data_IF_500454009706
#
_entry.id   IF_500454009706
#
_cell.length_a   1.000
_cell.length_b   1.000
_cell.length_c   1.000
_cell.angle_alpha   90.00
_cell.angle_beta   90.00
_cell.angle_gamma   90.00
#
_symmetry.space_group_name_H-M   'P 1'
#
loop_
_entity.id
_entity.type
_entity.pdbx_description
1 polymer ?
#
# COMPACT_ATOMS: atom_id res chain seq x y z
N UNK A 1 -4.43 -24.75 4.70
CA UNK A 1 -4.80 -26.11 4.81
C UNK A 1 -6.39 -25.61 5.29
N UNK A 2 -6.57 -25.36 6.32
CA UNK A 2 -8.14 -25.33 6.52
C UNK A 2 -9.12 -24.32 6.00
N UNK A 3 -8.21 -23.19 5.46
CA UNK A 3 -8.63 -21.96 4.61
C UNK A 3 -8.98 -21.86 4.11
N UNK A 4 -7.91 -22.76 2.81
CA UNK A 4 -8.15 -23.50 1.39
C UNK A 4 -9.34 -24.21 1.24
N UNK A 5 -9.65 -25.07 2.03
CA UNK A 5 -11.12 -25.84 1.71
C UNK A 5 -12.25 -25.22 2.43
N UNK A 6 -12.00 -24.24 2.70
CA UNK A 6 -13.46 -23.14 3.25
C UNK A 6 -13.44 -22.19 2.09
N UNK A 7 -12.62 -21.57 1.77
CA UNK A 7 -12.69 -20.59 0.51
C UNK A 7 -12.58 -21.05 -0.70
N UNK A 8 -12.49 -22.08 -0.95
CA UNK A 8 -13.43 -22.76 -2.62
C UNK A 8 -14.50 -22.89 -2.27
N UNK A 9 -15.37 -22.87 -1.30
CA UNK A 9 -16.75 -22.52 -1.72
C UNK A 9 -16.94 -21.17 -2.71
N UNK A 10 -18.00 -21.62 -3.67
CA UNK A 10 -17.81 -20.87 -4.81
C UNK A 10 -19.01 -19.95 -5.15
N UNK A 11 -20.23 -20.79 -3.69
CA UNK A 11 -21.60 -20.40 -3.42
C UNK A 11 -21.53 -20.55 -1.75
N UNK A 12 -21.29 -19.36 -1.23
CA UNK A 12 -21.63 -19.94 0.43
C UNK A 12 -23.03 -19.50 0.20
N UNK A 13 -23.81 -20.87 1.10
CA UNK A 13 -25.08 -20.07 1.78
C UNK A 13 -25.19 -19.01 2.82
N UNK A 14 -26.18 -18.61 2.87
CA UNK A 14 -26.33 -17.43 3.82
C UNK A 14 -25.96 -18.01 5.66
N UNK A 15 -26.93 -19.13 5.89
CA UNK A 15 -26.54 -19.87 7.02
C UNK A 15 -25.06 -20.37 7.46
N UNK A 16 -24.60 -20.53 6.29
CA UNK A 16 -22.72 -21.04 6.43
C UNK A 16 -22.44 -19.49 7.15
N UNK A 17 -22.32 -18.75 6.18
CA UNK A 17 -21.57 -17.44 6.70
C UNK A 17 -22.38 -16.99 7.80
N UNK A 18 -23.78 -17.33 8.42
CA UNK A 18 -23.71 -16.67 9.92
C UNK A 18 -23.64 -17.74 11.19
N UNK A 19 -23.47 -18.84 10.60
CA UNK A 19 -22.51 -19.99 11.42
C UNK A 19 -20.78 -19.44 11.67
N UNK A 20 -19.94 -18.67 10.42
CA UNK A 20 -18.82 -18.60 10.93
C UNK A 20 -18.58 -17.20 11.21
N UNK A 21 -19.57 -16.19 11.05
CA UNK A 21 -19.45 -15.04 11.83
C UNK A 21 -20.19 -15.16 13.21
N UNK A 22 -20.73 -15.95 13.57
CA UNK A 22 -20.62 -16.10 15.01
C UNK A 22 -20.06 -16.60 15.86
N UNK A 23 -19.03 -17.80 15.00
CA UNK A 23 -17.67 -18.65 15.39
C UNK A 23 -17.00 -17.39 15.51
N UNK A 24 -16.77 -16.17 14.79
CA UNK A 24 -15.66 -14.95 14.72
C UNK A 24 -16.05 -14.22 15.65
N UNK A 25 -17.17 -13.85 15.88
CA UNK A 25 -17.83 -13.28 16.93
C UNK A 25 -17.65 -13.14 18.30
N UNK A 26 -17.76 -14.80 18.81
CA UNK A 26 -18.05 -15.11 20.11
C UNK A 26 -16.57 -15.74 20.60
N UNK A 27 -15.42 -15.55 19.58
CA UNK A 27 -14.50 -15.92 20.07
C UNK A 27 -14.18 -17.29 20.52
N UNK A 28 -14.88 -18.52 20.17
CA UNK A 28 -15.13 -19.39 20.62
C UNK A 28 -14.09 -20.85 20.04
N UNK A 29 -12.92 -19.90 19.58
CA UNK A 29 -11.91 -21.03 18.76
C UNK A 29 -10.86 -20.40 19.23
N UNK A 30 -9.50 -20.62 18.96
CA UNK A 30 -8.24 -20.93 19.42
C UNK A 30 -7.87 -19.71 18.48
N UNK A 31 -7.26 -18.79 18.78
CA UNK A 31 -6.61 -16.98 18.33
C UNK A 31 -6.10 -17.39 16.96
N UNK A 32 -5.60 -18.20 16.60
CA UNK A 32 -4.75 -18.45 15.26
C UNK A 32 -5.41 -19.38 14.15
N UNK A 33 -6.78 -19.99 14.65
CA UNK A 33 -8.18 -20.59 14.15
C UNK A 33 -9.09 -19.46 13.76
N UNK A 34 -9.50 -18.62 14.91
CA UNK A 34 -10.09 -17.52 14.69
C UNK A 34 -9.40 -16.52 13.26
N UNK A 35 -8.29 -16.53 13.55
CA UNK A 35 -8.15 -15.51 12.36
C UNK A 35 -7.98 -16.18 11.01
N UNK A 36 -7.58 -17.26 11.27
CA UNK A 36 -8.30 -18.19 9.55
C UNK A 36 -9.54 -17.88 9.23
N UNK A 37 -10.75 -17.97 10.25
CA UNK A 37 -12.39 -18.05 9.72
C UNK A 37 -12.54 -16.45 9.61
N UNK A 38 -11.82 -15.75 10.13
CA UNK A 38 -12.22 -14.24 9.86
C UNK A 38 -12.18 -13.81 8.27
N UNK A 39 -10.71 -14.71 8.12
CA UNK A 39 -9.87 -14.10 6.79
C UNK A 39 -10.98 -14.57 6.04
N UNK A 40 -11.04 -15.83 6.29
CA UNK A 40 -12.35 -16.74 4.95
C UNK A 40 -13.59 -16.67 4.91
N UNK A 41 -14.01 -15.64 6.06
CA UNK A 41 -15.46 -15.28 6.23
C UNK A 41 -15.65 -14.07 5.44
N UNK A 42 -14.41 -12.66 5.48
CA UNK A 42 -14.78 -11.42 4.48
C UNK A 42 -14.20 -12.03 3.09
N UNK A 43 -13.88 -13.45 2.64
CA UNK A 43 -13.83 -13.74 1.15
C UNK A 43 -14.95 -14.08 0.48
N UNK A 44 -15.42 -15.27 1.68
CA UNK A 44 -16.78 -16.07 1.28
C UNK A 44 -18.22 -14.74 0.86
N UNK A 45 -17.73 -13.83 1.99
CA UNK A 45 -19.11 -13.17 1.92
C UNK A 45 -18.75 -12.09 0.44
N UNK A 46 -17.85 -11.98 -0.12
CA UNK A 46 -17.54 -11.39 -1.12
C UNK A 46 -18.25 -11.82 -2.40
N UNK A 47 -18.72 -13.29 -2.63
CA UNK A 47 -19.09 -14.08 -3.28
C UNK A 47 -20.47 -14.15 -3.22
N UNK A 48 -20.54 -13.72 -1.93
CA UNK A 48 -22.34 -13.63 -1.58
C UNK A 48 -22.99 -13.01 -1.93
N UNK A 49 -24.62 -13.15 -1.65
CA UNK A 49 -25.40 -11.68 -1.88
C UNK A 49 -25.18 -10.50 -1.24
N UNK A 50 -25.67 -9.38 -2.03
CA UNK A 50 -25.82 -7.98 -1.25
C UNK A 50 -25.99 -8.44 0.07
N UNK A 51 -26.94 -8.58 0.52
CA UNK A 51 -27.18 -8.83 2.38
C UNK A 51 -26.03 -9.88 2.57
N UNK A 52 -26.31 -10.79 2.33
CA UNK A 52 -24.45 -11.53 3.00
C UNK A 52 -23.52 -10.43 3.26
N UNK A 53 -23.28 -10.31 2.11
CA UNK A 53 -22.00 -8.89 2.21
C UNK A 53 -22.68 -7.78 3.31
N UNK A 54 -23.28 -7.44 3.15
CA UNK A 54 -24.05 -6.24 4.42
C UNK A 54 -24.08 -6.98 5.71
N UNK A 55 -24.46 -8.09 6.14
CA UNK A 55 -24.54 -8.48 7.76
C UNK A 55 -22.71 -9.16 7.86
N UNK A 56 -21.80 -9.77 7.19
CA UNK A 56 -20.39 -9.82 7.58
C UNK A 56 -19.61 -8.28 7.53
N UNK A 57 -20.46 -7.41 6.64
CA UNK A 57 -19.49 -6.21 7.05
C UNK A 57 -20.07 -5.75 8.31
N UNK A 58 -21.03 -5.92 9.00
CA UNK A 58 -21.59 -4.98 10.06
C UNK A 58 -21.37 -6.07 11.63
N UNK A 59 -20.61 -7.16 11.11
CA UNK A 59 -19.84 -8.06 11.86
C UNK A 59 -18.36 -7.74 12.21
N UNK A 60 -17.72 -7.34 11.14
CA UNK A 60 -16.81 -7.19 10.78
C UNK A 60 -16.05 -5.56 11.32
N UNK A 61 -17.26 -4.89 11.15
CA UNK A 61 -16.96 -2.84 11.70
C UNK A 61 -16.93 -3.34 13.11
N UNK A 62 -18.04 -3.69 13.54
CA UNK A 62 -18.53 -3.82 15.05
C UNK A 62 -17.08 -4.55 15.55
N UNK A 63 -16.53 -5.34 15.19
CA UNK A 63 -15.00 -6.16 15.75
C UNK A 63 -13.85 -4.99 15.71
N UNK A 64 -13.80 -4.79 14.53
CA UNK A 64 -12.97 -3.55 14.55
C UNK A 64 -13.28 -2.04 15.22
N UNK A 65 -14.40 -2.15 15.63
CA UNK A 65 -15.06 -0.99 16.35
C UNK A 65 -14.46 -0.62 17.69
N UNK A 66 -14.83 -2.37 18.93
CA UNK A 66 -14.58 -2.97 19.79
C UNK A 66 -13.31 -2.64 20.39
N UNK A 67 -12.18 -3.01 18.97
CA UNK A 67 -10.31 -2.90 19.14
C UNK A 67 -10.24 -1.97 18.67
N UNK A 68 -10.46 -0.86 18.56
CA UNK A 68 -9.58 0.50 17.63
C UNK A 68 -8.66 1.25 19.06
N UNK A 69 -9.16 1.61 20.37
CA UNK A 69 -8.73 2.39 21.21
C UNK A 69 -7.55 1.91 21.56
N UNK A 70 -6.87 0.66 21.82
CA UNK A 70 -5.53 0.42 22.05
C UNK A 70 -4.28 0.78 20.86
N UNK A 71 -4.80 0.74 19.84
CA UNK A 71 -4.16 1.01 18.48
C UNK A 71 -2.60 -0.05 18.63
N UNK A 72 -2.90 -1.37 19.52
CA UNK A 72 -1.76 -2.06 19.86
C UNK A 72 -1.63 -3.03 18.74
N UNK A 73 -0.67 -3.70 18.83
CA UNK A 73 -0.32 -4.81 17.37
C UNK A 73 -1.33 -5.99 18.01
N UNK A 74 -2.62 -6.45 17.56
CA UNK A 74 -2.86 -7.75 17.73
C UNK A 74 -3.02 -8.18 16.51
N UNK A 75 -2.74 -9.41 16.31
CA UNK A 75 -2.40 -10.07 14.81
C UNK A 75 -3.80 -10.19 14.45
N UNK A 76 -5.03 -10.57 15.40
CA UNK A 76 -6.38 -10.81 15.11
C UNK A 76 -6.75 -9.65 14.82
N UNK A 77 -6.80 -8.26 15.34
CA UNK A 77 -6.74 -6.87 14.56
C UNK A 77 -6.75 -6.79 13.36
N UNK A 78 -5.86 -7.14 12.97
CA UNK A 78 -4.74 -7.19 11.52
C UNK A 78 -5.90 -7.77 10.94
N UNK A 79 -6.03 -9.57 10.84
CA UNK A 79 -7.23 -10.32 10.57
C UNK A 79 -8.63 -9.38 9.93
N UNK A 80 -9.00 -8.79 10.96
CA UNK A 80 -10.10 -7.85 10.91
C UNK A 80 -10.01 -6.77 9.90
N UNK A 81 -8.85 -6.41 9.91
CA UNK A 81 -8.65 -5.44 8.39
C UNK A 81 -8.44 -5.84 7.37
N UNK A 82 -7.77 -7.48 7.31
CA UNK A 82 -7.81 -7.95 5.84
C UNK A 82 -9.02 -8.27 5.41
N UNK A 83 -9.51 -9.17 6.28
CA UNK A 83 -11.34 -9.57 6.09
C UNK A 83 -12.08 -8.47 5.77
N UNK A 84 -12.02 -7.52 5.79
CA UNK A 84 -12.41 -6.15 5.19
C UNK A 84 -12.56 -5.56 4.23
N UNK A 85 -10.55 -6.05 4.26
CA UNK A 85 -10.53 -5.72 2.24
C UNK A 85 -10.92 -7.39 1.69
N UNK A 86 -10.89 -8.36 2.07
CA UNK A 86 -11.39 -9.22 1.37
C UNK A 86 -13.26 -9.13 1.02
N UNK A 87 -13.69 -8.79 1.68
CA UNK A 87 -15.41 -8.37 1.83
C UNK A 87 -15.91 -7.25 0.47
N UNK A 88 -14.70 -6.58 0.00
CA UNK A 88 -14.73 -5.42 -1.01
C UNK A 88 -16.33 -4.74 -0.97
N UNK A 89 -16.61 -4.35 0.15
CA UNK A 89 -17.88 -3.42 1.02
C UNK A 89 -17.46 -2.23 0.71
N UNK A 90 -17.89 -1.08 0.54
CA UNK A 90 -17.76 0.00 0.26
C UNK A 90 -18.76 0.48 1.88
N UNK A 91 -19.18 0.24 2.35
CA UNK A 91 -19.91 0.55 4.11
C UNK A 91 -18.80 0.39 4.95
N UNK A 92 -17.86 -0.28 5.22
CA UNK A 92 -16.82 -0.62 5.48
C UNK A 92 -15.38 0.83 5.85
N UNK A 93 -15.80 1.73 4.62
CA UNK A 93 -14.60 2.42 4.49
C UNK A 93 -14.64 3.57 5.74
N UNK A 94 -15.65 4.06 6.25
CA UNK A 94 -15.50 4.93 7.16
C UNK A 94 -14.92 4.40 8.60
N UNK A 95 -15.29 3.09 8.72
CA UNK A 95 -14.74 2.61 9.89
C UNK A 95 -13.45 2.61 9.96
N UNK A 96 -12.47 1.61 9.11
CA UNK A 96 -11.44 1.77 8.44
C UNK A 96 -10.59 3.24 8.32
N UNK A 97 -11.03 4.31 7.60
CA UNK A 97 -10.77 5.70 7.97
C UNK A 97 -10.57 6.09 9.20
N UNK A 98 -11.43 5.87 9.88
CA UNK A 98 -11.42 6.11 11.74
C UNK A 98 -9.92 5.44 12.23
N UNK A 99 -10.03 4.09 12.20
CA UNK A 99 -9.05 3.57 12.69
C UNK A 99 -7.56 4.43 12.07
N UNK A 100 -7.87 4.39 10.90
CA UNK A 100 -6.21 4.93 10.14
C UNK A 100 -5.91 6.27 11.22
N UNK A 101 -7.02 7.52 11.00
CA UNK A 101 -6.87 8.21 11.83
C UNK A 101 -6.70 8.24 13.06
N UNK A 102 -7.37 7.36 13.97
CA UNK A 102 -6.55 7.32 15.40
C UNK A 102 -5.50 6.35 15.71
N UNK A 103 -4.63 5.58 15.06
CA UNK A 103 -3.81 4.99 14.75
C UNK A 103 -2.64 5.39 14.28
N UNK A 104 -2.39 6.96 13.94
CA UNK A 104 -1.94 7.33 13.05
C UNK A 104 -0.04 6.87 13.17
N UNK A 105 0.11 7.01 13.90
CA UNK A 105 1.16 6.80 14.67
C UNK A 105 2.25 5.17 14.85
N UNK A 106 0.93 4.11 14.47
CA UNK A 106 1.31 2.74 14.78
C UNK A 106 1.23 2.31 12.88
N UNK A 107 2.80 2.36 12.29
CA UNK A 107 3.24 1.64 11.12
C UNK A 107 2.02 0.52 10.23
N UNK A 108 2.16 -0.71 11.37
CA UNK A 108 1.94 -2.10 11.32
C UNK A 108 0.23 -1.76 10.73
N UNK A 109 -0.43 -0.92 11.99
CA UNK A 109 -2.00 -0.45 11.68
C UNK A 109 -2.28 -0.05 10.30
N UNK A 110 -1.24 0.94 10.09
CA UNK A 110 -1.70 1.32 8.69
C UNK A 110 -1.08 0.92 7.38
N UNK A 111 -0.27 0.03 7.56
CA UNK A 111 -0.23 -0.66 6.75
C UNK A 111 -1.08 -1.96 6.41
N UNK A 112 -1.81 -2.36 7.80
CA UNK A 112 -3.61 -3.02 7.70
C UNK A 112 -4.05 -2.40 6.69
N UNK A 113 -4.37 -0.88 7.51
CA UNK A 113 -5.39 -0.03 6.82
C UNK A 113 -5.48 -0.19 5.20
N UNK A 114 -4.49 0.29 4.76
CA UNK A 114 -4.18 0.56 3.52
C UNK A 114 -4.44 -0.85 2.88
N UNK A 115 -3.63 -2.03 3.11
CA UNK A 115 -4.29 -3.43 2.40
C UNK A 115 -5.83 -3.34 2.26
N UNK A 116 -6.46 -2.66 3.27
CA UNK A 116 -7.78 -3.29 3.55
C UNK A 116 -8.39 -2.03 2.27
N UNK A 117 -7.98 -1.09 2.52
CA UNK A 117 -8.84 -0.29 0.80
C UNK A 117 -7.59 -0.77 -0.47
N UNK A 118 -7.03 -1.69 -0.47
CA UNK A 118 -6.60 -2.39 -1.97
C UNK A 118 -8.06 -2.37 -3.04
N UNK A 119 -8.91 -2.45 -3.13
CA UNK A 119 -10.06 -2.69 -3.96
C UNK A 119 -10.72 -1.63 -4.35
N UNK A 120 -10.12 -0.50 -3.83
CA UNK A 120 -10.63 1.05 -3.79
C UNK A 120 -10.17 1.58 -4.44
N UNK A 121 -8.84 1.28 -4.63
CA UNK A 121 -7.51 2.23 -4.92
C UNK A 121 -7.61 2.49 -6.31
N UNK A 122 -8.04 1.59 -7.25
CA UNK A 122 -8.13 1.49 -8.45
C UNK A 122 -8.84 2.17 -9.53
N UNK A 123 -8.83 2.82 -10.59
CA UNK A 123 -9.90 4.07 -11.36
C UNK A 123 -11.10 2.69 -12.05
N UNK A 124 -11.19 1.59 -12.35
CA UNK A 124 -11.65 0.83 -12.66
C UNK A 124 -12.35 -0.09 -11.25
N UNK A 125 -11.95 0.34 -10.04
CA UNK A 125 -12.78 -0.50 -8.79
C UNK A 125 -14.23 -0.38 -8.82
N UNK A 126 -14.87 0.56 -9.18
CA UNK A 126 -16.21 1.27 -9.35
C UNK A 126 -17.21 0.17 -10.50
N UNK A 127 -16.66 -0.50 -11.39
CA UNK A 127 -17.13 -1.36 -12.45
C UNK A 127 -15.99 -2.37 -13.21
N UNK A 128 -16.42 -3.36 -12.45
CA UNK A 128 -16.20 -4.67 -13.36
C UNK A 128 -16.58 -6.02 -12.91
N UNK A 129 -17.80 -6.11 -13.08
CA UNK A 129 -18.22 -7.47 -13.34
C UNK A 129 -18.25 -7.60 -14.63
N UNK A 130 -17.05 -8.84 -14.99
CA UNK A 130 -17.07 -9.52 -16.69
C UNK A 130 -18.74 -10.07 -16.88
N UNK A 131 -19.52 -9.63 -17.86
CA UNK A 131 -20.34 -9.71 -18.74
C UNK A 131 -22.04 -9.70 -18.04
N UNK A 132 -22.31 -8.31 -18.19
CA UNK A 132 -23.54 -7.90 -18.39
C UNK A 132 -23.33 -6.52 -19.53
N UNK A 133 -24.17 -7.49 -20.64
CA UNK A 133 -23.99 -5.74 -21.55
C UNK A 133 -24.57 -4.75 -21.21
N UNK A 134 -24.05 -3.28 -21.55
CA UNK A 134 -24.00 -2.38 -21.20
C UNK A 134 -25.46 -1.41 -21.77
N UNK A 135 -26.37 -2.44 -21.99
CA UNK A 135 -27.91 -1.73 -22.79
C UNK A 135 -29.06 -1.98 -22.48
N UNK A 136 -28.86 -2.95 -21.41
CA UNK A 136 -30.45 -3.19 -20.73
C UNK A 136 -30.39 -3.17 -18.84
N UNK A 137 -30.51 -1.79 -18.42
CA UNK A 137 -31.06 -1.47 -17.54
C UNK A 137 -31.40 -0.24 -17.29
N UNK A 138 -32.82 0.31 -16.76
CA UNK A 138 -32.55 1.16 -16.14
C UNK A 138 -32.36 1.63 -15.14
N UNK A 139 -32.14 4.03 -14.98
CA UNK A 139 -31.84 4.14 -14.10
C UNK A 139 -32.01 3.20 -12.49
N UNK A 140 -31.66 2.58 -11.84
CA UNK A 140 -31.92 2.08 -10.29
C UNK A 140 -30.37 1.77 -9.83
N UNK A 141 -30.28 2.50 -9.42
CA UNK A 141 -28.85 2.32 -8.03
C UNK A 141 -27.86 3.27 -7.89
N UNK A 142 -27.98 4.40 -8.22
CA UNK A 142 -27.18 5.99 -8.30
C UNK A 142 -27.63 6.37 -6.84
N UNK A 143 -27.33 5.37 -5.79
CA UNK A 143 -27.12 5.83 -4.43
C UNK A 143 -26.22 5.05 -3.87
N UNK A 144 -25.48 4.97 -4.41
CA UNK A 144 -24.23 4.89 -3.83
C UNK A 144 -23.86 5.74 -2.95
N UNK A 145 -23.27 5.24 -1.62
CA UNK A 145 -23.17 5.80 -0.33
C UNK A 145 -22.48 7.30 -0.39
N UNK A 146 -23.06 8.57 -0.92
CA UNK A 146 -22.44 10.02 -0.74
C UNK A 146 -21.60 10.25 -0.39
N UNK A 147 -20.92 9.94 0.99
CA UNK A 147 -20.12 9.96 1.84
C UNK A 147 -18.23 8.91 1.79
N UNK A 148 -18.77 7.67 1.40
CA UNK A 148 -17.42 6.74 0.45
C UNK A 148 -17.44 7.39 -0.81
N UNK A 149 -18.08 7.90 -1.73
CA UNK A 149 -17.76 8.24 -2.59
C UNK A 149 -17.04 9.95 -2.72
N UNK A 150 -17.54 10.72 -1.65
CA UNK A 150 -16.72 11.99 -1.21
C UNK A 150 -15.35 12.21 -0.49
N UNK A 151 -15.32 10.61 0.06
CA UNK A 151 -14.34 10.29 0.48
C UNK A 151 -13.32 9.52 -0.59
N UNK A 152 -13.17 8.75 -1.13
CA UNK A 152 -12.90 8.17 -2.61
C UNK A 152 -12.52 9.46 -3.36
N UNK A 153 -13.43 10.35 -3.61
CA UNK A 153 -12.99 11.55 -4.56
C UNK A 153 -11.44 11.79 -3.84
N UNK A 154 -12.08 13.10 -2.79
CA UNK A 154 -10.98 13.29 -1.90
C UNK A 154 -9.49 12.72 -1.75
N UNK A 155 -9.48 11.81 -1.46
CA UNK A 155 -8.30 10.97 -0.70
C UNK A 155 -7.67 9.97 -1.95
N UNK A 156 -8.73 9.68 -3.08
CA UNK A 156 -8.35 8.07 -3.69
C UNK A 156 -8.45 8.70 -5.45
N UNK A 157 -8.95 9.49 -5.84
CA UNK A 157 -9.10 10.51 -6.57
C UNK A 157 -8.15 10.59 -7.77
N UNK A 158 -7.66 10.16 -8.92
CA UNK A 158 -6.83 10.11 -9.81
C UNK A 158 -5.84 11.77 -9.67
N UNK A 159 -5.01 11.39 -9.30
CA UNK A 159 -4.06 12.72 -8.86
C UNK A 159 -4.07 13.27 -10.70
N UNK A 160 -4.23 14.62 -10.73
CA UNK A 160 -3.98 15.20 -12.14
C UNK A 160 -2.69 15.03 -12.63
N UNK A 161 -2.17 14.62 -14.16
CA UNK A 161 -1.17 14.06 -14.57
C UNK A 161 -0.90 15.60 -14.51
N UNK A 162 0.49 15.27 -14.28
CA UNK A 162 1.49 16.39 -15.03
C UNK A 162 1.00 17.07 -16.20
N UNK A 163 0.23 18.04 -16.95
CA UNK A 163 0.60 18.73 -17.63
C UNK A 163 1.84 19.20 -18.50
N UNK A 164 2.17 18.35 -19.19
CA UNK A 164 3.96 18.62 -19.66
C UNK A 164 3.54 19.59 -21.25
N UNK A 165 3.48 21.10 -21.28
CA UNK A 165 3.23 21.86 -21.76
C UNK A 165 4.15 21.73 -23.41
N UNK A 166 5.36 21.22 -23.43
CA UNK A 166 5.86 20.72 -24.63
C UNK A 166 5.80 19.75 -25.43
N UNK A 167 5.16 18.92 -24.98
CA UNK A 167 4.50 17.39 -25.63
C UNK A 167 2.95 17.43 -26.08
N UNK A 168 1.79 18.16 -25.41
CA UNK A 168 0.58 18.13 -25.87
C UNK A 168 0.00 16.75 -24.97
N UNK A 169 0.48 15.87 -24.16
CA UNK A 169 0.28 14.75 -24.05
C UNK A 169 0.67 14.42 -22.42
N UNK A 170 -0.39 13.74 -21.90
CA UNK A 170 -0.18 13.69 -20.49
C UNK A 170 0.84 12.59 -20.37
N UNK A 171 1.45 12.83 -19.22
CA UNK A 171 2.97 11.96 -18.73
C UNK A 171 2.35 11.09 -18.37
N UNK A 172 2.06 9.63 -18.92
CA UNK A 172 1.93 7.90 -18.04
C UNK A 172 3.26 8.10 -16.77
N UNK A 173 2.78 8.74 -15.80
CA UNK A 173 3.03 8.31 -14.63
C UNK A 173 4.03 6.86 -14.39
N UNK A 174 3.82 6.42 -15.46
CA UNK A 174 4.46 4.81 -15.19
C UNK A 174 6.12 4.63 -15.61
N UNK A 175 6.54 6.05 -16.58
CA UNK A 175 8.05 5.79 -16.80
C UNK A 175 8.86 6.12 -15.98
N UNK A 176 10.16 5.21 -15.43
CA UNK A 176 11.01 5.76 -14.29
C UNK A 176 11.35 7.22 -15.40
N UNK A 177 11.49 8.48 -13.84
CA UNK A 177 12.25 9.52 -14.31
C UNK A 177 13.23 8.95 -14.06
N UNK A 178 14.50 9.11 -15.53
CA UNK A 178 15.15 8.83 -15.65
C UNK A 178 15.89 10.07 -15.61
N UNK A 179 16.22 10.06 -14.41
CA UNK A 179 17.34 11.89 -14.31
C UNK A 179 18.24 11.06 -14.57
N UNK A 180 18.85 11.35 -16.30
CA UNK A 180 19.81 10.88 -16.58
C UNK A 180 21.41 11.24 -15.63
N UNK A 181 22.11 9.84 -15.52
CA UNK A 181 23.13 10.17 -14.56
C UNK A 181 23.94 11.33 -14.64
N UNK A 182 24.10 12.04 -13.72
CA UNK A 182 24.74 13.61 -13.98
C UNK A 182 25.43 13.83 -12.46
N UNK A 183 25.67 14.98 -12.71
CA UNK A 183 26.53 15.20 -11.26
C UNK A 183 25.55 15.18 -10.24
N UNK A 184 25.91 14.79 -9.21
CA UNK A 184 24.91 14.36 -8.37
C UNK A 184 24.42 15.92 -7.40
N UNK A 185 23.34 16.39 -7.16
CA UNK A 185 22.73 17.56 -6.51
C UNK A 185 21.64 17.21 -5.12
N UNK A 186 22.18 18.10 -3.94
CA UNK A 186 21.34 18.12 -3.03
C UNK A 186 19.64 18.28 -2.88
N UNK A 187 19.11 17.39 -4.47
CA UNK A 187 17.45 17.94 -4.11
C UNK A 187 16.69 16.81 -3.10
N UNK A 188 16.03 17.28 -2.70
CA UNK A 188 15.23 16.78 -1.87
C UNK A 188 14.82 14.98 -2.11
N UNK A 189 14.41 14.81 -3.23
CA UNK A 189 14.49 13.49 -3.64
C UNK A 189 15.42 12.36 -3.24
N UNK A 190 16.60 12.99 -3.35
CA UNK A 190 18.08 12.01 -2.70
C UNK A 190 18.42 11.76 -1.60
N UNK A 191 16.92 12.45 -0.36
CA UNK A 191 17.74 12.52 0.85
C UNK A 191 17.26 10.84 1.25
N UNK A 192 16.13 10.24 0.49
CA UNK A 192 15.51 9.10 0.90
C UNK A 192 16.87 7.85 0.78
N UNK A 193 18.08 8.78 -0.72
CA UNK A 193 18.91 7.32 -1.02
C UNK A 193 20.01 7.88 0.41
N UNK A 194 20.35 8.98 0.29
CA UNK A 194 21.65 9.03 0.91
C UNK A 194 21.48 10.60 1.65
N UNK A 195 21.81 10.71 3.10
CA UNK A 195 21.77 11.90 3.81
C UNK A 195 22.95 12.87 3.30
N UNK A 196 22.28 14.29 3.63
CA UNK A 196 23.09 15.10 3.28
C UNK A 196 24.62 15.23 3.63
N UNK A 197 25.10 14.42 4.94
CA UNK A 197 25.82 14.36 5.78
C UNK A 197 27.09 13.57 4.81
N UNK A 198 26.65 12.70 4.10
CA UNK A 198 26.96 11.32 3.72
C UNK A 198 27.46 12.07 2.05
N UNK A 199 26.10 12.76 2.00
CA UNK A 199 26.64 13.31 0.01
C UNK A 199 27.78 14.23 0.20
N UNK A 200 27.65 15.05 1.00
CA UNK A 200 28.84 16.52 1.69
C UNK A 200 29.78 16.16 1.44
N UNK A 201 30.11 14.23 1.96
CA UNK A 201 31.61 14.05 2.47
C UNK A 201 32.00 12.97 1.14
N UNK A 202 31.22 12.73 0.26
CA UNK A 202 31.22 12.05 -0.91
C UNK A 202 31.59 12.78 -1.99
N UNK A 203 31.13 14.00 -2.03
CA UNK A 203 31.51 14.92 -2.85
C UNK A 203 32.99 15.64 -2.16
N UNK A 204 32.92 15.72 -1.26
CA UNK A 204 34.92 16.29 -0.90
C UNK A 204 35.86 15.66 -0.82
N UNK A 205 34.95 14.27 -0.97
CA UNK A 205 36.50 13.04 -1.41
C UNK A 205 37.02 12.96 -2.31
N UNK A 206 35.48 12.74 -3.70
CA UNK A 206 35.57 11.94 -4.96
C UNK A 206 35.74 12.77 -5.62
N UNK A 207 36.63 13.45 -6.56
CA UNK A 207 36.58 14.22 -7.42
C UNK A 207 35.74 13.99 -8.78
N UNK A 208 36.39 12.43 -9.10
CA UNK A 208 35.73 11.79 -10.28
C UNK A 208 34.53 11.17 -9.70
N UNK A 209 33.46 11.52 -10.34
CA UNK A 209 32.02 10.86 -8.99
C UNK A 209 30.45 10.83 -10.58
N UNK A 210 29.90 9.90 -10.50
CA UNK A 210 28.56 10.01 -10.99
C UNK A 210 27.75 9.60 -9.89
N UNK A 211 26.44 10.07 -10.23
CA UNK A 211 25.09 9.34 -9.65
C UNK A 211 24.24 9.20 -10.70
N UNK A 212 23.05 8.14 -10.39
CA UNK A 212 22.23 8.00 -11.04
C UNK A 212 20.81 7.62 -10.36
N UNK A 213 19.63 8.87 -10.27
CA UNK A 213 18.46 8.43 -9.41
C UNK A 213 17.32 7.66 -10.57
N UNK A 214 16.27 6.65 -10.31
CA UNK A 214 15.52 6.12 -10.46
C UNK A 214 14.67 6.53 -9.43
N UNK A 215 13.01 7.26 -10.43
CA UNK A 215 12.19 7.46 -9.42
C UNK A 215 10.70 6.94 -9.43
N UNK A 216 9.90 6.27 -9.25
CA UNK A 216 8.56 5.81 -9.81
C UNK A 216 7.87 5.91 -8.39
N UNK A 217 6.56 6.82 -8.55
CA UNK A 217 5.42 6.52 -7.95
C UNK A 217 4.14 5.82 -8.72
N UNK A 218 3.48 4.94 -7.92
CA UNK A 218 3.10 3.71 -8.11
C UNK A 218 1.30 4.36 -7.23
N UNK A 219 0.49 4.42 -8.00
CA UNK A 219 -1.04 4.26 -6.89
C UNK A 219 -2.03 5.76 -7.16
N UNK A 220 -2.25 6.38 -6.11
CA UNK A 220 -3.36 7.37 -6.33
C UNK A 220 -2.80 8.42 -5.17
N UNK A 221 -3.35 9.34 -4.80
CA UNK A 221 -3.16 10.44 -4.29
C UNK A 221 -3.10 10.36 -2.99
N UNK A 222 -3.98 9.57 -2.12
CA UNK A 222 -3.95 9.12 -0.79
C UNK A 222 -3.56 7.59 -0.49
N UNK A 223 -3.03 7.30 -1.53
CA UNK A 223 -2.53 5.53 -1.42
C UNK A 223 -1.50 5.40 -2.41
N UNK A 224 -0.39 5.34 -2.45
CA UNK A 224 0.45 5.21 -3.10
C UNK A 224 1.73 5.03 -3.20
N UNK A 225 3.03 3.85 -3.80
CA UNK A 225 3.94 3.41 -3.34
C UNK A 225 5.19 4.60 -3.88
N UNK A 226 5.74 4.81 -3.34
CA UNK A 226 7.44 5.95 -3.85
C UNK A 226 8.22 4.80 -4.07
N UNK A 227 8.66 4.62 -4.90
CA UNK A 227 10.32 3.85 -5.10
C UNK A 227 11.47 4.40 -5.45
N UNK A 228 12.30 4.35 -4.79
CA UNK A 228 13.53 5.47 -5.39
C UNK A 228 14.89 4.38 -5.63
N UNK A 229 15.48 4.24 -6.68
CA UNK A 229 16.63 3.51 -7.03
C UNK A 229 18.10 4.58 -7.27
N UNK A 230 18.96 4.54 -5.97
CA UNK A 230 19.86 5.60 -6.61
C UNK A 230 21.34 4.28 -6.23
N UNK A 231 22.20 5.07 -7.28
CA UNK A 231 23.45 3.96 -7.61
C UNK A 231 24.18 6.12 -7.29
N UNK A 232 25.29 5.22 -6.89
CA UNK A 232 26.79 6.39 -7.17
C UNK A 232 28.12 5.29 -6.79
N UNK A 233 28.76 6.31 -7.63
CA UNK A 233 29.80 5.96 -8.09
C UNK A 233 31.09 6.99 -8.25
N UNK A 234 32.19 6.89 -7.20
CA UNK A 234 33.27 7.87 -6.95
C UNK A 234 34.72 6.93 -6.82
N UNK A 235 35.73 8.00 -7.74
CA UNK A 235 36.65 7.54 -7.65
C UNK A 235 37.79 8.99 -6.93
N UNK A 236 38.86 8.86 -6.28
CA UNK A 236 40.12 9.78 -6.13
C UNK A 236 40.75 9.86 -6.39
N UNK A 237 40.77 11.14 -8.06
CA UNK A 237 42.25 11.01 -8.17
C UNK A 237 42.99 12.49 -7.96
N UNK A 238 44.46 12.62 -8.03
CA UNK A 238 45.72 11.28 -7.89
C UNK A 238 44.80 10.74 -6.22
N UNK A 239 45.19 9.48 -6.45
CA UNK A 239 45.32 8.55 -4.71
C UNK A 239 45.99 7.13 -5.48
N UNK A 240 46.92 6.89 -4.21
CA UNK A 240 47.60 5.49 -4.03
C UNK A 240 47.86 5.37 -2.70
N UNK A 241 46.87 4.22 -2.20
CA UNK A 241 46.27 3.00 -3.09
C UNK A 241 45.17 3.72 -3.80
N UNK A 242 44.54 3.55 -4.92
CA UNK A 242 43.21 3.97 -5.27
C UNK A 242 41.89 4.08 -4.40
N UNK A 243 41.34 5.10 -4.15
CA UNK A 243 40.40 5.49 -3.42
C UNK A 243 39.37 5.61 -4.14
N UNK A 244 38.04 4.12 -3.54
CA UNK A 244 36.87 4.60 -4.71
C UNK A 244 35.42 4.07 -4.25
N UNK A 245 34.89 4.45 -3.79
CA UNK A 245 33.34 4.23 -3.73
C UNK A 245 32.18 4.23 -5.00
N UNK A 246 31.85 2.58 -4.47
CA UNK A 246 30.38 2.66 -5.17
C UNK A 246 29.25 1.73 -4.39
N UNK A 247 28.17 2.58 -4.46
CA UNK A 247 26.58 1.95 -3.54
C UNK A 247 25.91 2.36 -4.29
N UNK A 248 24.88 0.89 -4.02
CA UNK A 248 23.48 1.40 -4.83
C UNK A 248 22.49 1.24 -3.25
N UNK A 249 21.43 1.58 -3.78
CA UNK A 249 20.35 1.80 -2.77
C UNK A 249 19.38 2.02 -2.90
N UNK A 250 17.86 0.86 -2.63
CA UNK A 250 17.00 0.72 -2.88
C UNK A 250 15.99 0.99 -2.14
N UNK A 251 14.70 1.82 -2.14
CA UNK A 251 13.96 2.29 -0.91
C UNK A 251 12.98 2.57 -1.27
N UNK A 252 11.87 1.56 -0.68
CA UNK A 252 10.48 1.70 -0.92
C UNK A 252 9.76 1.99 0.40
N UNK A 253 8.89 3.02 -0.21
CA UNK A 253 8.11 3.85 0.79
C UNK A 253 6.24 3.58 0.30
N UNK A 254 5.51 3.93 1.48
CA UNK A 254 4.08 4.12 1.29
C UNK A 254 4.01 5.09 1.89
N UNK A 255 3.42 6.04 0.75
CA UNK A 255 2.12 7.27 1.11
C UNK A 255 1.20 6.73 1.53
N UNK A 256 0.60 6.73 2.31
CA UNK A 256 -1.16 6.39 2.40
C UNK A 256 -1.95 7.42 3.56
N UNK A 257 -3.17 8.12 2.86
CA UNK A 257 -3.33 9.28 3.61
C UNK A 257 -2.84 10.45 3.89
N UNK A 258 -1.57 10.89 3.43
CA UNK A 258 -0.43 11.67 3.27
C UNK A 258 0.53 11.61 4.43
N UNK A 259 0.75 10.25 5.14
CA UNK A 259 1.79 9.56 6.07
C UNK A 259 2.61 8.92 5.26
N UNK A 260 3.73 9.11 5.17
CA UNK A 260 4.80 8.03 4.68
C UNK A 260 5.14 7.08 5.60
N UNK A 261 5.36 6.10 4.80
CA UNK A 261 5.56 4.21 6.04
C UNK A 261 6.83 4.32 4.96
N UNK A 262 7.97 3.90 5.75
CA UNK A 262 9.42 3.39 4.83
C UNK A 262 8.59 1.57 5.23
N UNK A 263 8.25 0.80 3.88
CA UNK A 263 8.29 -0.69 3.98
C UNK A 263 9.59 -1.57 4.15
N UNK A 264 10.75 -0.70 2.78
CA UNK A 264 11.86 -1.22 3.55
C UNK A 264 13.28 -0.58 2.54
N UNK A 265 14.31 -0.95 2.96
CA UNK A 265 15.21 -0.29 2.16
C UNK A 265 16.38 -1.33 2.02
N UNK A 266 17.01 -1.67 0.87
CA UNK A 266 18.11 -2.43 0.27
C UNK A 266 19.15 -1.65 0.01
N UNK A 267 20.85 -1.67 0.70
CA UNK A 267 22.04 -0.89 0.62
C UNK A 267 23.09 -1.81 -0.17
N UNK A 268 23.54 -1.90 -1.19
CA UNK A 268 24.77 -2.52 -1.15
C UNK A 268 25.82 -0.98 -1.32
N UNK A 269 26.64 -1.51 -0.79
CA UNK A 269 28.23 -0.79 -0.76
C UNK A 269 29.53 -1.54 -1.12
N UNK A 270 30.43 -0.90 -1.45
CA UNK A 270 31.80 -1.06 -1.88
C UNK A 270 32.21 -0.08 -1.89
N UNK A 271 33.64 -0.54 -1.43
CA UNK A 271 34.66 0.74 -0.55
C UNK A 271 36.04 0.32 -0.51
N UNK A 272 37.24 0.83 -1.49
CA UNK A 272 38.41 0.39 -1.30
C UNK A 272 38.72 -0.87 -0.81
N UNK A 273 37.80 -2.07 -1.58
CA UNK A 273 37.82 -3.27 -1.87
C UNK A 273 37.06 -3.93 -0.20
N UNK A 274 36.25 -3.29 0.59
CA UNK A 274 35.48 -3.81 1.20
C UNK A 274 33.72 -4.02 0.95
N UNK A 275 33.22 -5.19 0.85
CA UNK A 275 31.66 -5.19 0.33
C UNK A 275 31.20 -5.20 1.67
N UNK A 276 29.95 -4.67 1.46
CA UNK A 276 28.88 -4.66 2.63
C UNK A 276 27.60 -4.87 2.38
N UNK A 277 26.51 -5.38 2.58
CA UNK A 277 24.98 -5.17 1.95
C UNK A 277 24.39 -5.22 3.59
N UNK A 278 23.13 -4.23 3.71
CA UNK A 278 22.43 -3.83 4.62
C UNK A 278 20.75 -3.84 3.96
N UNK A 279 19.93 -4.88 4.65
CA UNK A 279 18.49 -4.72 4.37
C UNK A 279 17.55 -4.25 5.67
N UNK A 280 16.91 -3.25 5.52
CA UNK A 280 16.02 -2.85 7.00
C UNK A 280 14.81 -3.39 5.95
#
# INVERSE_FOLDING_TARGET
MIADIISDVSRPSTNFLRELGEMVQNNTTETNILGTICLSLGYLASKGTPDDQSMVCEILTRLLRERQDSCELNSFFIDILEAIGNLKSDKSISDVLEVSKRCKNNNDVQIACAHAFRNYWLPNGFDSRPGVDSRCCPLASRKRNAEANDIAQNYFGPESEPWDPQSHIRQKRAVWDDLNCQDWTEDSRFVNIQDREEFAADRATYNKRKSCLGFKKLGTKGANAEIYAGVFAGVKEPSSPLKYKLFTKFVSQLNFLGQQLEIGSFRFYHQNGKMNAQLK
#
